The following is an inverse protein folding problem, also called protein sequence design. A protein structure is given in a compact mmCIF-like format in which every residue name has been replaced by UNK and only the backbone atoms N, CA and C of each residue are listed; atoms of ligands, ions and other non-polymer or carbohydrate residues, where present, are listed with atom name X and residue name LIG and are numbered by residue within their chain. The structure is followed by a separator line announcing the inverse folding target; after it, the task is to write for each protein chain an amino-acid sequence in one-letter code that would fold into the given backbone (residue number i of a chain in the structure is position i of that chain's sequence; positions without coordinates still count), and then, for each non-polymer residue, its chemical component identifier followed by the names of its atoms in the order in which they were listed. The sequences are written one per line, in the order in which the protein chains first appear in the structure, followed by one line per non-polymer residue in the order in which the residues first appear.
data_IF_561277580695
#
_entry.id   IF_561277580695
#
_cell.length_a   1.000
_cell.length_b   1.000
_cell.length_c   1.000
_cell.angle_alpha   90.00
_cell.angle_beta   90.00
_cell.angle_gamma   90.00
#
_symmetry.space_group_name_H-M   'P 1'
#
loop_
_entity.id
_entity.type
_entity.pdbx_description
1 polymer ?
#
# COMPACT_ATOMS: atom_id res chain seq x y z
N UNK A 1 -3.75 -15.04 -8.21
CA UNK A 1 -4.87 -14.85 -7.82
C UNK A 1 -5.52 -16.19 -7.22
N UNK A 2 -5.20 -16.69 -8.19
CA UNK A 2 -5.82 -18.78 -8.39
C UNK A 2 -5.84 -19.39 -6.85
N UNK A 3 -4.88 -19.20 -6.32
CA UNK A 3 -4.60 -20.14 -4.82
C UNK A 3 -4.83 -19.33 -3.42
N UNK A 4 -5.72 -17.72 -3.47
CA UNK A 4 -5.38 -16.71 -2.44
C UNK A 4 -6.48 -17.50 -1.67
N UNK A 5 -7.56 -17.88 -1.83
CA UNK A 5 -9.20 -18.41 -1.06
C UNK A 5 -8.64 -19.08 -0.12
N UNK A 6 -8.01 -20.47 -0.63
CA UNK A 6 -8.03 -21.63 0.60
C UNK A 6 -6.59 -21.40 1.44
N UNK A 7 -6.20 -20.59 1.51
CA UNK A 7 -4.62 -19.92 2.15
C UNK A 7 -5.42 -18.81 3.77
N UNK A 8 -6.92 -18.49 3.10
CA UNK A 8 -7.09 -17.79 3.92
C UNK A 8 -8.44 -18.72 5.09
N UNK A 9 -9.02 -19.28 4.33
CA UNK A 9 -9.95 -20.30 4.98
C UNK A 9 -9.16 -20.70 6.24
N UNK A 10 -10.12 -20.30 6.98
CA UNK A 10 -10.17 -20.68 8.91
C UNK A 10 -9.01 -20.25 9.02
N UNK A 11 -8.41 -19.01 8.94
CA UNK A 11 -7.45 -18.23 9.16
C UNK A 11 -7.78 -17.20 10.30
N UNK A 12 -9.13 -16.94 10.07
CA UNK A 12 -9.13 -15.81 10.84
C UNK A 12 -10.79 -16.17 11.47
N UNK A 13 -11.13 -14.99 12.59
CA UNK A 13 -12.53 -15.00 13.08
C UNK A 13 -13.58 -15.57 12.41
N UNK A 14 -14.87 -16.48 12.46
CA UNK A 14 -15.32 -16.94 11.44
C UNK A 14 -15.98 -15.92 10.56
N UNK A 15 -16.24 -14.39 11.84
CA UNK A 15 -17.54 -13.63 11.16
C UNK A 15 -16.39 -12.23 9.71
N UNK A 16 -14.95 -12.91 10.35
CA UNK A 16 -14.02 -11.86 8.97
C UNK A 16 -13.49 -12.54 7.99
N UNK A 17 -13.62 -13.82 8.25
CA UNK A 17 -13.31 -15.10 7.21
C UNK A 17 -14.04 -15.09 5.87
N UNK A 18 -15.32 -15.05 6.38
CA UNK A 18 -16.20 -15.17 5.06
C UNK A 18 -16.42 -14.15 4.63
N UNK A 19 -16.12 -12.77 4.80
CA UNK A 19 -15.85 -11.62 4.56
C UNK A 19 -14.83 -11.11 3.52
N UNK A 20 -13.80 -11.71 3.67
CA UNK A 20 -12.31 -11.69 3.35
C UNK A 20 -12.28 -12.85 1.83
N UNK A 21 -13.14 -14.39 2.07
CA UNK A 21 -12.98 -14.92 1.40
C UNK A 21 -14.21 -14.35 -0.27
N UNK A 22 -15.18 -13.43 0.41
CA UNK A 22 -16.22 -12.93 -0.92
C UNK A 22 -15.22 -11.53 -1.36
N UNK A 23 -14.56 -11.47 -0.59
CA UNK A 23 -13.33 -10.54 -1.06
C UNK A 23 -12.67 -11.02 -2.40
N UNK A 24 -12.11 -11.57 -1.83
CA UNK A 24 -10.65 -12.32 -2.79
C UNK A 24 -11.55 -12.64 -3.63
N UNK A 25 -12.47 -13.91 -4.09
CA UNK A 25 -13.71 -14.18 -4.96
C UNK A 25 -13.46 -12.87 -5.90
N UNK A 26 -14.25 -11.35 -5.14
CA UNK A 26 -14.86 -10.55 -6.27
C UNK A 26 -13.72 -9.90 -6.67
N UNK A 27 -12.55 -10.01 -5.75
CA UNK A 27 -10.97 -9.39 -6.76
C UNK A 27 -10.71 -10.29 -7.79
N UNK A 28 -10.73 -11.91 -7.98
CA UNK A 28 -10.82 -12.62 -8.77
C UNK A 28 -11.31 -12.70 -9.84
N UNK A 29 -12.55 -12.36 -9.75
CA UNK A 29 -13.73 -12.48 -10.79
C UNK A 29 -13.53 -10.95 -11.55
N UNK A 30 -13.05 -9.88 -11.29
CA UNK A 30 -12.70 -8.55 -12.05
C UNK A 30 -11.02 -8.60 -12.33
N UNK A 31 -10.50 -9.78 -11.56
CA UNK A 31 -9.09 -9.63 -12.39
C UNK A 31 -9.39 -10.77 -13.77
N UNK A 32 -10.44 -11.64 -13.63
CA UNK A 32 -10.70 -12.55 -14.68
C UNK A 32 -11.42 -11.62 -16.03
N UNK A 33 -12.28 -11.24 -15.44
CA UNK A 33 -13.02 -10.41 -16.55
C UNK A 33 -11.91 -9.03 -17.33
N UNK A 34 -11.16 -8.23 -16.30
CA UNK A 34 -10.30 -7.17 -16.58
C UNK A 34 -9.26 -7.82 -18.18
N UNK A 35 -9.35 -9.51 -17.98
CA UNK A 35 -8.18 -10.28 -18.64
C UNK A 35 -8.78 -10.73 -20.03
N UNK A 36 -9.79 -10.72 -19.83
CA UNK A 36 -10.51 -10.92 -21.49
C UNK A 36 -9.70 -10.47 -22.77
N UNK A 37 -9.37 -11.33 -23.57
CA UNK A 37 -8.67 -11.51 -24.63
C UNK A 37 -9.76 -10.10 -25.52
N UNK A 38 -10.91 -11.01 -25.50
CA UNK A 38 -12.18 -10.64 -26.63
C UNK A 38 -13.07 -9.61 -25.47
N UNK A 39 -13.57 -8.63 -25.13
CA UNK A 39 -14.34 -7.49 -24.47
C UNK A 39 -15.82 -7.66 -25.76
N UNK A 40 -17.30 -8.07 -25.28
CA UNK A 40 -18.41 -7.75 -25.65
C UNK A 40 -19.24 -6.31 -24.91
N UNK A 41 -20.04 -6.44 -25.09
CA UNK A 41 -20.74 -4.87 -24.10
C UNK A 41 -21.26 -5.63 -23.16
N UNK A 42 -21.39 -6.97 -23.26
CA UNK A 42 -22.05 -8.01 -22.27
C UNK A 42 -21.23 -7.89 -20.67
N UNK A 43 -19.62 -8.42 -21.54
CA UNK A 43 -18.36 -8.46 -20.20
C UNK A 43 -18.40 -7.32 -19.94
N UNK A 44 -18.17 -6.05 -20.82
CA UNK A 44 -18.09 -5.02 -20.00
C UNK A 44 -18.55 -4.17 -18.98
N UNK A 45 -20.34 -4.75 -18.88
CA UNK A 45 -21.13 -4.14 -18.49
C UNK A 45 -21.05 -5.42 -16.76
N UNK A 46 -20.38 -6.34 -17.01
CA UNK A 46 -20.46 -7.20 -15.95
C UNK A 46 -19.07 -6.61 -15.03
N UNK A 47 -17.70 -6.25 -16.20
CA UNK A 47 -16.82 -5.64 -15.35
C UNK A 47 -16.83 -4.63 -14.54
N UNK A 48 -17.68 -3.66 -15.46
CA UNK A 48 -18.13 -2.56 -14.77
C UNK A 48 -19.10 -2.37 -12.81
N UNK A 49 -20.21 -3.79 -13.04
CA UNK A 49 -20.99 -4.12 -11.98
C UNK A 49 -20.05 -4.67 -11.20
N UNK A 50 -18.52 -5.65 -11.31
CA UNK A 50 -17.78 -6.13 -10.97
C UNK A 50 -17.13 -5.14 -9.93
N UNK A 51 -16.65 -4.28 -10.73
CA UNK A 51 -16.00 -2.92 -10.10
C UNK A 51 -16.72 -2.39 -8.70
N UNK A 52 -17.96 -2.12 -9.05
CA UNK A 52 -18.92 -1.71 -8.48
C UNK A 52 -19.30 -2.08 -7.07
N UNK A 53 -19.24 -3.38 -7.31
CA UNK A 53 -19.11 -4.47 -5.99
C UNK A 53 -18.14 -4.26 -4.95
N UNK A 54 -16.62 -4.47 -6.00
CA UNK A 54 -15.19 -4.74 -5.53
C UNK A 54 -15.59 -3.56 -4.18
N UNK A 55 -15.63 -2.18 -4.89
CA UNK A 55 -16.00 -1.23 -4.49
C UNK A 55 -16.21 -0.95 -3.00
N UNK A 56 -17.40 -1.58 -3.03
CA UNK A 56 -18.35 -1.83 -1.98
C UNK A 56 -18.25 -2.56 -0.80
N UNK A 57 -17.41 -3.53 -0.97
CA UNK A 57 -16.82 -4.32 -0.52
C UNK A 57 -15.48 -4.29 0.23
N UNK A 58 -14.75 -3.45 -0.45
CA UNK A 58 -13.64 -2.88 0.40
C UNK A 58 -13.91 -2.07 1.06
N UNK A 59 -15.01 -1.19 0.97
CA UNK A 59 -15.04 -0.20 2.01
C UNK A 59 -15.76 -1.02 3.10
N UNK A 60 -16.36 -1.93 3.13
CA UNK A 60 -17.04 -2.70 4.02
C UNK A 60 -15.53 -3.60 4.71
N UNK A 61 -15.02 -3.83 3.96
CA UNK A 61 -13.62 -4.47 4.67
C UNK A 61 -12.81 -3.55 5.19
N UNK A 62 -12.56 -2.14 5.54
CA UNK A 62 -12.07 -0.86 6.01
C UNK A 62 -12.63 -0.66 7.50
N UNK A 63 -14.03 -0.28 7.30
CA UNK A 63 -15.10 -0.02 8.21
C UNK A 63 -15.12 -0.91 9.46
N UNK A 64 -15.37 -2.43 8.92
CA UNK A 64 -15.63 -3.52 9.85
C UNK A 64 -14.48 -4.47 10.12
N UNK A 65 -13.42 -4.89 9.15
CA UNK A 65 -12.90 -6.21 9.45
C UNK A 65 -11.17 -5.18 10.02
N UNK A 66 -10.58 -4.26 8.98
CA UNK A 66 -9.65 -3.09 9.81
C UNK A 66 -9.52 -2.42 11.14
N UNK A 67 -11.12 -2.46 11.16
CA UNK A 67 -11.37 -2.07 12.84
C UNK A 67 -11.03 -3.08 13.50
N UNK A 68 -11.19 -4.27 13.58
CA UNK A 68 -11.39 -5.12 14.29
C UNK A 68 -9.23 -5.57 14.80
N UNK A 69 -9.18 -5.66 13.75
CA UNK A 69 -7.44 -5.87 13.73
C UNK A 69 -6.78 -4.55 14.25
N UNK A 70 -5.72 -4.35 15.22
CA UNK A 70 -4.89 -3.75 15.25
C UNK A 70 -3.57 -3.74 14.41
N UNK A 71 -3.40 -3.28 13.19
CA UNK A 71 -2.39 -3.97 12.23
C UNK A 71 -1.80 -2.82 12.25
N UNK A 72 0.12 -2.79 12.79
CA UNK A 72 0.91 -2.16 12.72
C UNK A 72 1.56 -1.30 11.33
N UNK A 73 2.68 -0.49 11.55
CA UNK A 73 3.49 -0.31 11.02
C UNK A 73 4.49 -1.74 11.25
N UNK A 74 5.44 -2.71 10.35
CA UNK A 74 6.69 -3.46 10.28
C UNK A 74 7.76 -2.34 10.82
N UNK A 75 8.68 -3.12 11.75
CA UNK A 75 9.62 -2.20 12.40
C UNK A 75 10.96 -1.93 10.98
N UNK A 76 10.47 -2.30 9.53
CA UNK A 76 11.79 -2.14 8.54
C UNK A 76 10.59 -0.90 8.01
N UNK A 77 9.29 -0.79 8.15
CA UNK A 77 8.81 0.54 7.68
C UNK A 77 8.84 1.49 8.31
N UNK A 78 8.64 1.34 9.85
CA UNK A 78 9.00 2.51 10.81
C UNK A 78 10.27 3.21 11.04
N UNK A 79 11.22 2.07 10.61
CA UNK A 79 12.87 2.67 10.34
C UNK A 79 13.32 3.27 9.70
N UNK A 80 11.99 3.11 8.02
CA UNK A 80 12.55 4.13 6.91
C UNK A 80 12.10 5.46 7.26
N UNK A 81 10.38 5.47 7.91
CA UNK A 81 9.30 6.26 8.38
C UNK A 81 10.51 7.40 9.13
N UNK A 82 11.70 6.49 10.20
CA UNK A 82 12.52 7.81 11.15
C UNK A 82 13.47 8.26 10.28
N UNK A 83 13.96 7.49 9.45
CA UNK A 83 14.88 7.53 8.26
C UNK A 83 14.22 8.95 7.37
N UNK A 84 13.09 8.76 7.12
CA UNK A 84 12.74 10.61 6.16
C UNK A 84 12.49 11.35 7.59
N UNK A 85 11.89 11.09 8.34
CA UNK A 85 11.54 12.59 9.54
C UNK A 85 13.20 13.16 9.87
N UNK A 86 13.88 12.25 10.05
CA UNK A 86 15.33 12.85 10.50
C UNK A 86 15.40 13.37 9.31
N UNK A 87 15.52 13.11 7.90
CA UNK A 87 16.58 13.68 6.80
C UNK A 87 15.80 15.18 6.60
N UNK A 88 14.12 15.03 6.52
CA UNK A 88 13.92 16.43 6.64
C UNK A 88 13.62 17.53 7.75
N UNK A 89 13.88 17.30 8.74
CA UNK A 89 13.67 17.92 9.72
C UNK A 89 15.82 18.48 10.00
N UNK A 90 16.77 18.20 8.81
CA UNK A 90 17.78 18.04 8.80
C UNK A 90 18.53 19.09 7.48
N UNK A 91 17.44 19.17 6.81
CA UNK A 91 17.10 20.65 5.88
C UNK A 91 16.22 21.73 6.18
N UNK A 92 15.15 22.01 7.10
CA UNK A 92 14.80 22.85 7.85
C UNK A 92 16.04 23.47 8.45
N UNK A 93 16.87 23.28 9.05
CA UNK A 93 18.08 23.26 10.17
C UNK A 93 18.96 24.39 9.28
N UNK A 94 19.12 24.69 7.87
CA UNK A 94 20.29 25.07 7.14
C UNK A 94 20.14 26.59 6.87
N UNK A 95 18.96 26.90 7.13
CA UNK A 95 18.87 28.30 7.06
C UNK A 95 18.33 29.40 7.82
N UNK A 96 18.88 29.31 9.44
CA UNK A 96 19.14 30.40 10.38
C UNK A 96 20.66 30.24 10.84
N UNK A 97 21.47 30.69 10.30
CA UNK A 97 22.79 31.62 10.75
C UNK A 97 22.13 33.07 11.11
N UNK A 98 21.37 33.62 12.53
CA UNK A 98 21.42 34.83 13.04
C UNK A 98 22.91 34.85 14.15
N UNK A 99 23.72 35.59 13.09
CA UNK A 99 24.56 36.68 14.02
C UNK A 99 24.23 36.99 15.50
N UNK A 100 25.07 37.27 16.33
CA UNK A 100 25.52 38.27 17.41
C UNK A 100 24.97 37.98 18.81
N UNK A 101 25.74 37.51 19.41
CA UNK A 101 26.45 38.03 20.63
C UNK A 101 25.84 37.05 22.26
N UNK A 102 26.57 37.29 22.92
CA UNK A 102 26.87 36.26 24.25
C UNK A 102 26.57 37.30 25.60
N UNK A 103 25.95 36.71 26.44
CA UNK A 103 26.21 37.09 28.07
C UNK A 103 26.07 35.87 28.79
N UNK A 104 26.68 35.53 29.93
CA UNK A 104 26.83 34.31 30.73
C UNK A 104 25.95 34.75 32.25
N UNK A 105 25.54 33.27 32.90
CA UNK A 105 25.11 33.27 34.17
C UNK A 105 25.09 31.93 34.17
N UNK A 106 24.93 31.67 35.54
CA UNK A 106 25.55 30.77 36.24
C UNK A 106 24.30 29.40 36.59
N UNK A 107 24.55 28.38 37.50
CA UNK A 107 24.14 26.57 37.07
C UNK A 107 22.77 26.52 37.92
N UNK A 108 21.79 25.93 36.92
CA UNK A 108 20.61 25.34 37.78
C UNK A 108 20.24 23.90 37.75
N UNK A 109 20.18 23.42 38.30
CA UNK A 109 19.79 21.80 38.08
C UNK A 109 18.38 21.75 37.54
N UNK A 110 18.24 21.66 36.44
CA UNK A 110 16.93 20.61 36.28
C UNK A 110 17.48 19.83 34.85
N UNK A 111 16.79 18.65 35.29
CA UNK A 111 16.92 17.22 34.48
C UNK A 111 16.71 17.01 33.05
N UNK A 112 17.73 17.58 32.30
CA UNK A 112 17.02 17.56 31.10
C UNK A 112 16.78 15.67 30.42
N UNK A 113 15.93 15.50 31.42
CA UNK A 113 15.97 13.86 30.69
C UNK A 113 15.73 14.29 29.35
N UNK A 114 16.15 14.14 28.49
CA UNK A 114 16.12 13.86 27.36
C UNK A 114 14.63 12.74 27.22
N UNK A 115 13.47 12.97 26.99
CA UNK A 115 12.08 12.59 26.24
C UNK A 115 12.72 12.10 25.20
N UNK A 116 13.56 11.19 24.88
CA UNK A 116 13.40 10.66 23.33
C UNK A 116 11.66 10.07 23.51
N UNK A 117 11.18 10.51 22.64
CA UNK A 117 9.81 10.10 22.73
C UNK A 117 9.95 8.43 22.06
N UNK A 118 10.03 7.29 22.85
CA UNK A 118 9.73 6.36 22.13
C UNK A 118 8.80 5.43 21.31
N UNK A 119 8.96 6.26 20.27
CA UNK A 119 7.74 6.38 18.99
C UNK A 119 7.42 4.96 18.97
N UNK A 120 6.03 5.09 19.24
CA UNK A 120 5.33 3.46 19.44
C UNK A 120 5.06 3.62 17.63
N UNK A 121 5.11 2.20 17.38
CA UNK A 121 4.46 1.84 15.60
C UNK A 121 3.33 2.49 15.36
N UNK A 122 3.52 3.09 14.62
CA UNK A 122 1.76 3.98 13.94
C UNK A 122 1.45 2.84 13.54
N UNK A 123 -0.36 2.92 13.76
CA UNK A 123 -1.22 1.97 13.31
C UNK A 123 -1.30 2.25 11.80
N UNK A 124 -1.30 1.26 11.66
CA UNK A 124 -1.77 1.17 9.65
C UNK A 124 -3.06 0.78 9.61
N UNK A 125 -3.94 2.09 9.01
CA UNK A 125 -5.10 1.61 8.50
C UNK A 125 -5.13 1.12 6.65
N UNK A 126 -6.22 0.53 6.64
CA UNK A 126 -5.89 0.20 4.92
C UNK A 126 -6.71 1.67 4.30
N UNK A 127 -5.84 1.94 3.01
CA UNK A 127 -5.99 3.00 2.45
C UNK A 127 -6.80 3.34 1.15
N UNK A 128 -8.05 3.27 1.21
CA UNK A 128 -8.61 3.18 0.18
C UNK A 128 -8.66 4.45 -1.35
N UNK A 129 -8.16 5.66 -0.64
CA UNK A 129 -7.55 6.88 -1.31
C UNK A 129 -6.71 6.81 -2.27
N UNK A 130 -6.07 5.42 -2.25
CA UNK A 130 -5.03 5.43 -3.14
C UNK A 130 -5.23 4.98 -4.79
N UNK A 131 -4.38 5.46 -5.83
CA UNK A 131 -4.84 5.64 -7.10
C UNK A 131 -5.36 4.46 -7.60
N UNK A 132 -4.23 3.17 -6.92
CA UNK A 132 -4.15 1.97 -7.19
C UNK A 132 -6.26 1.75 -7.51
N UNK A 133 -6.92 2.13 -6.77
CA UNK A 133 -8.09 1.66 -6.18
C UNK A 133 -8.81 2.64 -7.33
N UNK A 134 -8.87 3.32 -7.66
CA UNK A 134 -9.49 4.71 -8.39
C UNK A 134 -9.42 4.79 -9.49
N UNK A 135 -8.29 3.88 -10.10
CA UNK A 135 -7.91 3.09 -12.08
C UNK A 135 -8.69 2.27 -12.05
N UNK A 136 -9.40 1.31 -10.87
CA UNK A 136 -10.34 0.34 -11.38
C UNK A 136 -11.51 0.72 -12.14
N UNK A 137 -12.11 1.68 -11.28
CA UNK A 137 -13.19 2.42 -12.34
C UNK A 137 -13.09 2.59 -13.93
N UNK A 138 -11.75 3.40 -13.88
CA UNK A 138 -11.23 3.49 -15.65
C UNK A 138 -11.32 2.11 -16.43
N UNK A 139 -10.99 1.51 -16.09
CA UNK A 139 -10.97 -0.10 -16.89
C UNK A 139 -11.06 0.00 -17.90
N UNK A 140 -12.93 0.34 -17.39
CA UNK A 140 -13.93 -0.24 -18.60
C UNK A 140 -13.70 0.80 -19.49
N UNK A 141 -13.60 2.32 -19.11
CA UNK A 141 -13.81 3.41 -20.44
C UNK A 141 -12.32 3.07 -21.36
N UNK A 142 -11.20 2.59 -20.65
CA UNK A 142 -9.64 2.07 -21.20
C UNK A 142 -10.17 1.38 -22.39
N UNK A 143 -10.46 0.12 -21.81
CA UNK A 143 -11.03 -0.89 -22.67
C UNK A 143 -11.67 -0.49 -24.15
N UNK A 144 -13.16 0.39 -23.88
CA UNK A 144 -13.82 0.42 -25.04
C UNK A 144 -12.93 1.62 -25.92
N UNK A 145 -11.97 2.54 -25.65
CA UNK A 145 -11.53 3.46 -26.05
C UNK A 145 -9.79 3.08 -27.36
N UNK A 146 -8.89 1.86 -26.10
CA UNK A 146 -7.90 1.58 -26.83
C UNK A 146 -8.13 0.41 -26.67
N UNK A 147 -9.36 -0.45 -26.81
CA UNK A 147 -9.59 -1.81 -26.82
C UNK A 147 -8.41 -2.57 -25.40
N UNK A 148 -8.50 -4.12 -25.64
CA UNK A 148 -7.67 -4.86 -24.51
C UNK A 148 -6.46 -4.43 -24.87
N UNK A 149 -5.99 -4.30 -23.38
CA UNK A 149 -4.41 -4.39 -23.29
C UNK A 149 -3.36 -5.19 -23.65
N UNK A 150 -3.67 -6.37 -24.11
CA UNK A 150 -2.78 -7.06 -25.22
C UNK A 150 -2.84 -6.37 -26.57
N UNK A 151 -3.77 -5.42 -26.77
CA UNK A 151 -3.77 -5.33 -28.33
C UNK A 151 -2.39 -3.94 -28.72
N UNK A 152 -2.14 -3.42 -27.68
CA UNK A 152 -1.33 -1.80 -27.78
C UNK A 152 -0.23 -2.08 -27.02
N UNK A 153 0.30 -3.09 -26.68
CA UNK A 153 1.69 -3.32 -25.21
C UNK A 153 2.52 -4.52 -26.48
N UNK A 154 3.21 -3.92 -27.45
CA UNK A 154 4.32 -4.54 -27.95
C UNK A 154 5.60 -5.11 -26.83
N UNK A 155 5.20 -5.32 -25.47
CA UNK A 155 5.60 -5.89 -24.84
C UNK A 155 5.08 -6.95 -24.06
N UNK A 156 5.59 -8.53 -24.33
CA UNK A 156 5.26 -9.74 -24.55
C UNK A 156 5.47 -9.90 -22.82
N UNK A 157 4.28 -10.33 -22.16
CA UNK A 157 3.97 -10.41 -21.20
C UNK A 157 4.86 -11.90 -20.26
N UNK A 158 6.53 -11.29 -20.19
CA UNK A 158 7.20 -12.26 -19.25
C UNK A 158 6.89 -11.54 -17.77
N UNK A 159 5.82 -11.06 -17.65
CA UNK A 159 5.34 -10.94 -16.32
C UNK A 159 4.78 -11.96 -15.38
N UNK A 160 5.57 -12.76 -15.67
CA UNK A 160 4.88 -14.23 -14.72
C UNK A 160 6.53 -14.69 -14.10
N UNK A 161 7.84 -14.21 -14.67
CA UNK A 161 8.99 -14.52 -14.23
C UNK A 161 9.85 -13.24 -13.89
N UNK A 162 9.39 -12.10 -13.35
CA UNK A 162 10.51 -11.29 -12.23
C UNK A 162 10.49 -11.41 -10.99
N UNK A 163 10.45 -12.68 -10.28
CA UNK A 163 11.27 -12.78 -9.29
C UNK A 163 12.59 -12.22 -9.23
N UNK A 164 13.76 -11.86 -8.83
CA UNK A 164 14.99 -11.49 -9.03
C UNK A 164 15.87 -10.04 -9.03
N UNK A 165 14.76 -9.50 -10.05
CA UNK A 165 15.74 -7.89 -10.49
C UNK A 165 15.43 -6.74 -9.56
N UNK A 166 15.32 -6.87 -8.29
CA UNK A 166 15.94 -5.70 -7.48
C UNK A 166 16.55 -6.08 -6.25
N UNK A 167 16.94 -7.40 -6.13
CA UNK A 167 17.71 -7.97 -5.28
C UNK A 167 19.22 -7.64 -5.20
N UNK A 168 19.58 -6.91 -6.40
CA UNK A 168 20.76 -6.79 -7.27
C UNK A 168 21.87 -5.35 -6.91
N UNK A 169 20.69 -4.41 -5.83
CA UNK A 169 21.13 -3.24 -5.48
C UNK A 169 21.97 -3.82 -3.76
N UNK A 170 21.32 -4.47 -3.25
CA UNK A 170 21.77 -5.15 -1.79
C UNK A 170 22.54 -6.33 -2.05
N UNK A 171 23.16 -6.61 -2.23
CA UNK A 171 24.25 -8.23 -2.46
C UNK A 171 25.59 -7.67 -2.88
N UNK A 172 26.03 -6.23 -3.12
CA UNK A 172 27.08 -5.90 -3.28
C UNK A 172 27.23 -4.86 -2.05
N UNK A 173 27.74 -5.28 -0.89
CA UNK A 173 28.92 -4.57 -0.02
C UNK A 173 27.79 -5.16 1.74
N UNK A 174 28.54 -6.33 1.25
CA UNK A 174 28.48 -6.78 3.13
C UNK A 174 29.73 -7.65 3.05
N UNK A 175 30.87 -7.76 3.55
CA UNK A 175 31.88 -8.46 4.35
C UNK A 175 32.79 -8.13 3.60
N UNK A 176 33.77 -7.28 3.60
CA UNK A 176 35.41 -6.76 4.31
C UNK A 176 35.69 -5.55 4.76
#
# INVERSE_FOLDING_TARGET
FQCAIPVFDGLLDPEHDKAISSLLFTVAEWHALAKLRMHTDLTLGWLHECTANLGTQLRRFQSYTCSFFDTRELPSEEAARRRKSTKATSVSSKGKSSMGKASQGPPSNVDLQSKNPKTHPKKKLFNLIMIKLHSLGDYVNTIKLFGTSDSYSTQPVSLFTLPVILQYSFYTTRVN
#
